data_IF_945283994817
#
_entry.id   IF_945283994817
#
_cell.length_a   1.000
_cell.length_b   1.000
_cell.length_c   1.000
_cell.angle_alpha   90.00
_cell.angle_beta   90.00
_cell.angle_gamma   90.00
#
_symmetry.space_group_name_H-M   'P 1'
#
loop_
_entity.id
_entity.type
_entity.pdbx_description
1 polymer ?
#
# COMPACT_ATOMS: atom_id res chain seq x y z
N UNK A 1 18.26 -32.13 -14.42
CA UNK A 1 16.58 -31.93 -14.78
C UNK A 1 16.16 -32.13 -13.46
N UNK A 2 15.79 -30.20 -12.99
CA UNK A 2 14.46 -30.11 -12.09
C UNK A 2 13.71 -29.30 -12.72
N UNK A 3 12.40 -30.11 -12.66
CA UNK A 3 11.06 -29.31 -13.20
C UNK A 3 11.08 -28.03 -12.11
N UNK A 4 10.94 -26.95 -12.81
CA UNK A 4 10.57 -25.96 -12.04
C UNK A 4 8.77 -25.97 -12.25
N UNK A 5 7.84 -26.18 -10.96
CA UNK A 5 6.76 -26.08 -11.20
C UNK A 5 6.31 -24.59 -11.19
N UNK A 6 6.01 -23.91 -12.24
CA UNK A 6 5.60 -22.60 -12.63
C UNK A 6 4.20 -23.12 -12.70
N UNK A 7 3.35 -21.72 -10.83
CA UNK A 7 2.08 -21.70 -10.56
C UNK A 7 1.56 -20.95 -12.02
N UNK A 8 1.30 -21.45 -13.09
CA UNK A 8 0.47 -20.96 -14.52
C UNK A 8 -1.02 -19.98 -14.10
N UNK A 9 -0.76 -18.99 -14.07
CA UNK A 9 -1.62 -18.26 -14.61
C UNK A 9 -1.76 -18.53 -16.09
N UNK A 10 -2.25 -19.47 -16.72
CA UNK A 10 -2.06 -19.80 -18.58
C UNK A 10 -3.23 -18.90 -18.57
N UNK A 11 -3.43 -17.94 -19.69
CA UNK A 11 -4.71 -17.63 -20.45
C UNK A 11 -4.49 -17.90 -21.93
N UNK A 12 -5.16 -18.99 -22.35
CA UNK A 12 -5.40 -19.16 -23.31
C UNK A 12 -5.77 -18.10 -24.45
N UNK A 13 -4.90 -17.06 -25.24
CA UNK A 13 -5.36 -16.63 -26.21
C UNK A 13 -6.15 -17.65 -27.16
N UNK A 14 -7.55 -17.71 -27.21
CA UNK A 14 -8.73 -18.37 -28.29
C UNK A 14 -9.03 -17.10 -29.37
N UNK A 15 -8.45 -17.30 -30.50
CA UNK A 15 -9.07 -16.06 -31.29
C UNK A 15 -10.75 -16.88 -31.96
N UNK A 16 -11.57 -16.39 -31.54
CA UNK A 16 -12.99 -16.94 -32.06
C UNK A 16 -13.42 -16.10 -32.97
N UNK A 17 -13.90 -16.05 -34.18
CA UNK A 17 -14.52 -15.27 -35.12
C UNK A 17 -16.07 -14.72 -34.13
N UNK A 18 -16.54 -13.49 -34.71
CA UNK A 18 -18.01 -12.84 -34.49
C UNK A 18 -19.42 -13.78 -35.36
N UNK A 19 -20.20 -14.21 -34.77
CA UNK A 19 -21.61 -14.47 -35.29
C UNK A 19 -22.26 -13.70 -34.75
N UNK A 20 -23.28 -12.79 -35.56
CA UNK A 20 -24.17 -11.83 -34.07
C UNK A 20 -25.68 -12.53 -34.13
N UNK A 21 -26.04 -11.92 -33.17
CA UNK A 21 -27.51 -12.29 -32.69
C UNK A 21 -27.25 -12.50 -30.94
N UNK A 22 -28.71 -11.98 -30.75
CA UNK A 22 -29.56 -12.30 -29.88
C UNK A 22 -29.22 -10.94 -28.17
N UNK A 23 -29.82 -10.15 -27.80
CA UNK A 23 -29.98 -9.46 -26.61
C UNK A 23 -30.50 -10.32 -25.82
N UNK A 24 -29.29 -10.52 -24.96
CA UNK A 24 -29.96 -11.40 -24.08
C UNK A 24 -29.56 -10.27 -22.98
N UNK A 25 -30.77 -9.95 -21.90
CA UNK A 25 -30.66 -9.07 -20.89
C UNK A 25 -29.93 -10.18 -19.60
N UNK A 26 -28.99 -10.20 -19.50
CA UNK A 26 -28.18 -10.71 -18.10
C UNK A 26 -28.38 -9.55 -17.21
N UNK A 27 -29.21 -10.17 -16.03
CA UNK A 27 -29.33 -9.66 -14.62
C UNK A 27 -27.91 -9.87 -14.39
N UNK A 28 -27.09 -9.45 -14.02
CA UNK A 28 -26.00 -9.24 -13.14
C UNK A 28 -26.82 -9.70 -12.21
N UNK A 29 -25.06 -11.20 -11.96
CA UNK A 29 -25.31 -11.22 -10.82
C UNK A 29 -25.22 -10.29 -9.53
N UNK A 30 -25.80 -10.13 -8.65
CA UNK A 30 -25.66 -9.43 -7.64
C UNK A 30 -24.23 -9.98 -6.76
N UNK A 31 -22.75 -9.76 -6.86
CA UNK A 31 -21.87 -10.48 -6.41
C UNK A 31 -21.50 -10.04 -5.09
N UNK A 32 -22.39 -9.99 -4.47
CA UNK A 32 -22.19 -9.70 -2.96
C UNK A 32 -21.94 -8.41 -2.68
N UNK A 33 -21.33 -7.97 -1.09
CA UNK A 33 -21.27 -6.83 -0.68
C UNK A 33 -19.59 -6.23 -1.48
N UNK A 34 -19.57 -5.32 -1.82
CA UNK A 34 -18.44 -4.52 -3.08
C UNK A 34 -17.06 -4.56 -1.43
N UNK A 35 -16.33 -4.60 -1.72
CA UNK A 35 -15.40 -4.55 0.06
C UNK A 35 -14.80 -3.08 -0.44
N UNK A 36 -14.32 -2.35 0.59
CA UNK A 36 -14.54 -0.85 1.14
C UNK A 36 -13.53 -0.76 -0.11
N UNK A 37 -13.92 0.71 -0.76
CA UNK A 37 -13.37 1.16 -1.76
C UNK A 37 -12.23 1.81 -2.17
N UNK A 38 -11.02 1.35 -1.47
CA UNK A 38 -9.88 1.69 -1.67
C UNK A 38 -8.68 1.27 -1.79
N UNK A 39 -8.27 2.45 -2.68
CA UNK A 39 -6.87 1.81 -2.97
C UNK A 39 -5.75 2.49 -2.45
N UNK A 40 -4.40 1.75 -2.46
CA UNK A 40 -3.12 2.26 -1.79
C UNK A 40 -3.46 1.85 0.03
N UNK A 41 -4.26 1.18 0.60
CA UNK A 41 -4.90 1.06 1.83
C UNK A 41 -3.82 0.90 2.91
N UNK A 42 -4.20 1.81 4.07
CA UNK A 42 -3.63 1.96 5.41
C UNK A 42 -4.29 1.84 6.98
N UNK A 43 -3.85 1.15 7.62
CA UNK A 43 -4.56 0.70 8.56
C UNK A 43 -3.94 1.03 9.71
N UNK A 44 -4.41 1.88 11.37
CA UNK A 44 -3.85 2.26 12.39
C UNK A 44 -4.86 1.48 13.14
N UNK A 45 -4.62 1.27 14.03
CA UNK A 45 -5.05 0.49 15.34
C UNK A 45 -4.75 1.71 16.40
N UNK A 46 -5.42 2.52 16.61
CA UNK A 46 -5.77 3.70 18.16
C UNK A 46 -6.86 3.51 19.25
N UNK A 47 -6.93 3.00 20.30
CA UNK A 47 -7.64 3.34 21.69
C UNK A 47 -9.04 2.13 20.77
N UNK A 48 -8.16 0.68 20.43
CA UNK A 48 -9.46 -0.15 20.20
C UNK A 48 -10.24 0.25 18.83
N UNK A 49 -9.85 0.81 18.17
CA UNK A 49 -10.42 1.25 16.96
C UNK A 49 -9.88 0.91 15.96
N UNK A 50 -10.03 0.57 14.60
CA UNK A 50 -9.32 0.59 13.31
C UNK A 50 -9.71 1.79 12.68
N UNK A 51 -8.54 2.16 12.06
CA UNK A 51 -9.22 3.45 11.32
C UNK A 51 -8.14 3.18 9.60
N UNK A 52 -9.03 3.15 8.68
CA UNK A 52 -8.37 2.90 7.63
C UNK A 52 -8.73 4.28 6.60
N UNK A 53 -7.38 4.77 5.87
CA UNK A 53 -7.42 5.78 5.12
C UNK A 53 -6.57 5.21 3.54
N UNK A 54 -6.82 5.48 2.61
CA UNK A 54 -6.99 4.92 1.36
C UNK A 54 -7.06 6.29 0.00
N UNK A 55 -6.89 5.82 -1.61
CA UNK A 55 -6.41 6.59 -2.63
C UNK A 55 -8.63 6.12 -2.77
N UNK A 56 -9.70 7.34 -2.84
CA UNK A 56 -10.58 6.93 -3.42
C UNK A 56 -10.85 8.33 -4.21
N UNK A 57 -11.22 9.28 -3.47
CA UNK A 57 -11.72 10.75 -3.64
C UNK A 57 -10.63 12.15 -4.02
N UNK A 58 -11.18 12.65 -5.05
CA UNK A 58 -10.75 14.16 -5.56
C UNK A 58 -10.97 15.03 -4.44
N UNK A 59 -11.42 15.18 -3.18
CA UNK A 59 -11.43 16.18 -2.62
C UNK A 59 -10.80 15.95 -1.45
N UNK A 60 -10.10 14.99 -1.27
CA UNK A 60 -9.15 14.50 -0.28
C UNK A 60 -9.02 13.02 0.35
N UNK A 61 -8.32 12.79 1.43
CA UNK A 61 -8.57 11.58 2.01
C UNK A 61 -9.44 10.93 3.06
N UNK A 62 -10.41 10.21 2.37
CA UNK A 62 -11.26 9.71 3.69
C UNK A 62 -10.84 8.60 4.07
N UNK A 63 -11.57 8.62 5.83
CA UNK A 63 -11.67 7.70 6.84
C UNK A 63 -12.52 6.80 6.68
N UNK A 64 -12.28 5.26 7.23
CA UNK A 64 -13.33 4.55 7.60
C UNK A 64 -13.17 3.95 8.99
N UNK A 65 -14.06 3.36 9.63
CA UNK A 65 -13.56 2.71 10.84
C UNK A 65 -13.92 1.47 11.50
N UNK A 66 -13.82 0.89 11.95
CA UNK A 66 -13.99 -0.50 12.19
C UNK A 66 -13.56 -1.33 13.84
N UNK A 67 -14.31 -2.39 14.14
CA UNK A 67 -14.04 -2.76 15.68
C UNK A 67 -13.43 -4.30 15.12
N UNK A 68 -13.60 -4.64 14.32
CA UNK A 68 -13.76 -6.26 14.26
C UNK A 68 -12.71 -6.43 12.77
N UNK A 69 -12.19 -5.94 12.12
CA UNK A 69 -12.15 -5.46 10.37
C UNK A 69 -12.32 -5.87 9.52
N UNK A 70 -13.77 -6.62 9.69
CA UNK A 70 -14.63 -7.34 8.79
C UNK A 70 -15.70 -6.26 8.53
N UNK A 71 -16.22 -5.49 9.13
CA UNK A 71 -17.44 -4.34 9.02
C UNK A 71 -16.89 -3.30 9.09
N UNK A 72 -16.95 -2.45 8.16
CA UNK A 72 -16.40 -0.65 8.49
C UNK A 72 -17.58 0.40 8.26
N UNK A 73 -17.13 1.30 8.52
CA UNK A 73 -18.79 1.97 8.05
C UNK A 73 -18.03 3.73 8.25
N UNK A 74 -18.19 4.83 7.52
CA UNK A 74 -17.83 5.85 7.58
C UNK A 74 -18.12 6.77 9.40
N UNK A 75 -17.37 7.49 9.94
CA UNK A 75 -17.53 8.00 11.30
C UNK A 75 -18.48 9.04 10.87
N UNK A 76 -19.64 8.91 12.03
CA UNK A 76 -20.47 9.98 12.09
C UNK A 76 -20.23 11.77 12.16
N UNK A 77 -19.05 11.43 13.17
CA UNK A 77 -18.51 12.86 13.11
C UNK A 77 -18.19 13.62 12.09
N UNK A 78 -17.78 12.78 11.21
CA UNK A 78 -17.63 13.14 9.30
C UNK A 78 -18.58 12.88 8.36
N UNK A 79 -19.25 14.09 8.44
CA UNK A 79 -20.16 14.01 7.09
C UNK A 79 -19.71 13.93 5.92
N UNK A 80 -18.49 14.13 5.60
CA UNK A 80 -18.06 14.17 4.52
C UNK A 80 -17.03 13.06 4.20
N UNK A 81 -17.14 12.19 5.14
CA UNK A 81 -15.99 11.24 5.31
C UNK A 81 -14.56 11.54 5.37
N UNK A 82 -14.00 13.09 5.46
CA UNK A 82 -12.94 13.43 5.13
C UNK A 82 -12.14 13.45 5.69
N UNK A 83 -11.13 12.58 6.26
CA UNK A 83 -10.27 13.18 7.69
C UNK A 83 -9.20 13.83 7.31
N UNK A 84 -8.47 14.75 5.62
CA UNK A 84 -8.01 15.40 5.34
C UNK A 84 -8.83 15.83 3.98
N UNK A 85 -9.05 17.41 3.65
CA UNK A 85 -9.76 18.15 3.23
C UNK A 85 -8.43 18.75 2.08
N UNK A 86 -8.96 19.35 1.12
CA UNK A 86 -8.04 19.61 -0.02
C UNK A 86 -7.47 20.95 0.28
N UNK A 87 -8.82 21.75 0.79
CA UNK A 87 -9.01 23.25 1.10
C UNK A 87 -7.75 23.29 2.46
N UNK A 88 -7.46 22.46 2.83
CA UNK A 88 -6.32 22.71 4.24
C UNK A 88 -4.96 22.08 3.76
N UNK A 89 -4.42 22.17 2.82
CA UNK A 89 -3.38 22.02 1.75
C UNK A 89 -2.99 21.75 0.90
N UNK A 90 -1.74 21.55 0.25
CA UNK A 90 -1.41 22.20 -0.57
C UNK A 90 -1.92 22.26 -2.31
N UNK A 91 -1.98 21.28 -2.37
CA UNK A 91 -2.80 20.57 -3.55
C UNK A 91 -3.99 20.71 -3.95
N UNK A 92 -4.99 20.31 -5.01
CA UNK A 92 -6.67 20.47 -4.82
C UNK A 92 -6.60 18.94 -5.67
N UNK A 93 -5.77 18.38 -6.12
CA UNK A 93 -6.10 16.84 -7.08
C UNK A 93 -5.06 15.99 -6.01
N UNK A 94 -4.99 14.64 -7.06
CA UNK A 94 -4.59 13.33 -6.88
C UNK A 94 -4.25 13.05 -5.24
N UNK A 95 -4.83 12.75 -4.78
CA UNK A 95 -4.63 12.49 -2.95
C UNK A 95 -4.43 10.90 -3.18
N UNK A 96 -2.83 10.50 -2.87
CA UNK A 96 -2.91 9.29 -3.24
C UNK A 96 -2.20 8.31 -2.10
N UNK A 97 -2.21 7.56 -1.93
CA UNK A 97 -1.20 6.58 -0.80
C UNK A 97 -0.88 6.98 0.49
N UNK A 98 -2.23 7.55 1.35
CA UNK A 98 -2.30 7.71 2.73
C UNK A 98 -1.43 7.19 4.08
N UNK A 99 -0.39 7.33 4.76
CA UNK A 99 -0.38 6.86 5.83
C UNK A 99 -0.37 7.50 7.23
N UNK A 100 -0.83 6.78 8.13
CA UNK A 100 -1.19 7.56 9.05
C UNK A 100 -0.44 7.21 10.50
N UNK A 101 0.47 8.24 11.36
CA UNK A 101 1.29 7.60 12.25
C UNK A 101 1.23 8.48 13.78
N UNK A 102 1.16 8.00 14.82
CA UNK A 102 1.29 8.14 16.25
C UNK A 102 2.44 9.32 16.49
N UNK A 103 3.23 9.98 16.90
CA UNK A 103 3.92 10.05 17.49
C UNK A 103 4.07 11.66 18.34
N UNK A 104 4.05 10.98 19.66
CA UNK A 104 3.97 12.07 20.67
C UNK A 104 3.06 12.37 20.96
N UNK A 105 1.58 11.96 20.64
CA UNK A 105 0.50 12.41 20.85
C UNK A 105 0.18 13.24 19.35
N UNK A 106 0.66 13.21 18.35
CA UNK A 106 0.33 13.80 17.11
C UNK A 106 0.37 13.20 16.20
N UNK A 107 -0.74 13.17 15.46
CA UNK A 107 -1.06 12.27 13.90
C UNK A 107 -0.43 12.90 12.91
N UNK A 108 0.73 12.38 11.84
CA UNK A 108 1.08 12.62 11.17
C UNK A 108 0.34 11.79 10.05
N UNK A 109 0.00 12.48 8.80
CA UNK A 109 -0.60 11.66 7.48
C UNK A 109 0.37 12.06 6.74
N UNK A 110 1.39 11.24 6.08
CA UNK A 110 2.01 11.06 4.59
C UNK A 110 0.90 10.36 3.47
N UNK A 111 1.28 11.27 2.46
CA UNK A 111 -0.10 11.28 1.42
C UNK A 111 1.09 11.62 0.50
N UNK A 112 0.67 10.85 -0.71
CA UNK A 112 0.92 11.94 -2.78
C UNK A 112 -0.34 12.71 -2.78
N UNK A 113 -0.08 14.22 -3.33
CA UNK A 113 -0.95 14.84 -4.17
C UNK A 113 -0.39 15.64 -4.88
N UNK A 114 -0.83 15.46 -6.04
CA UNK A 114 -0.29 16.11 -7.56
C UNK A 114 1.13 16.01 -7.87
N UNK A 115 1.52 14.26 -7.37
CA UNK A 115 2.54 13.66 -7.78
C UNK A 115 3.75 14.04 -7.12
N UNK A 116 3.43 14.68 -5.61
CA UNK A 116 4.32 15.31 -4.77
C UNK A 116 3.94 14.61 -3.40
N UNK A 117 5.23 13.95 -2.59
CA UNK A 117 5.02 13.38 -1.06
C UNK A 117 4.17 14.72 -0.24
N UNK A 118 3.73 14.90 0.74
CA UNK A 118 3.02 15.62 1.81
C UNK A 118 3.42 15.37 2.85
N UNK A 119 2.92 15.96 3.95
CA UNK A 119 2.38 15.70 5.15
C UNK A 119 1.63 16.80 5.83
N UNK A 120 0.49 15.88 6.63
CA UNK A 120 -0.17 16.83 7.46
C UNK A 120 -0.41 16.28 8.67
N UNK A 121 -0.56 17.52 9.53
CA UNK A 121 -0.75 16.63 11.16
C UNK A 121 -2.17 16.79 11.87
N UNK A 122 -2.52 16.12 12.56
CA UNK A 122 -3.70 16.14 13.44
C UNK A 122 -3.75 15.80 14.85
N UNK A 123 -4.72 16.41 15.81
CA UNK A 123 -4.83 15.79 17.31
C UNK A 123 -5.45 14.57 17.25
N UNK A 124 -6.58 14.57 16.30
CA UNK A 124 -7.52 13.00 16.19
C UNK A 124 -7.17 12.12 15.19
N UNK A 125 -7.10 10.70 14.84
CA UNK A 125 -7.28 10.35 13.55
C UNK A 125 -8.23 10.14 12.88
N UNK A 126 -9.50 10.90 13.14
CA UNK A 126 -10.47 11.36 11.99
C UNK A 126 -9.77 12.65 11.65
N UNK A 127 -8.72 13.66 11.59
CA UNK A 127 -9.06 14.34 11.37
C UNK A 127 -9.10 16.13 12.40
N UNK A 128 -9.53 16.69 11.67
CA UNK A 128 -9.02 17.48 10.43
C UNK A 128 -7.58 17.56 10.08
N UNK A 129 -6.83 17.09 9.08
CA UNK A 129 -5.74 17.23 8.43
C UNK A 129 -4.96 18.29 8.62
N UNK A 130 -4.20 18.88 8.64
CA UNK A 130 -3.84 20.66 8.11
C UNK A 130 -1.87 20.32 7.89
N UNK A 131 -2.25 20.60 6.54
CA UNK A 131 -0.50 21.36 6.39
C UNK A 131 -0.65 23.28 7.33
N UNK A 132 0.49 23.39 8.02
CA UNK A 132 0.87 24.67 8.64
C UNK A 132 1.27 25.51 7.75
N UNK A 133 2.76 24.55 6.56
CA UNK A 133 2.68 25.20 5.20
C UNK A 133 2.53 24.56 4.45
N UNK A 134 1.51 25.05 3.83
CA UNK A 134 0.82 24.48 1.99
C UNK A 134 2.10 24.42 1.21
N UNK A 135 2.90 23.69 1.50
CA UNK A 135 3.75 23.23 0.21
C UNK A 135 4.33 21.63 0.81
N UNK A 136 4.79 20.90 -0.94
CA UNK A 136 5.06 19.49 -0.71
C UNK A 136 6.85 19.13 0.14
N UNK A 137 6.93 18.11 0.56
CA UNK A 137 8.40 17.52 0.70
C UNK A 137 9.54 18.19 0.45
N UNK A 138 8.68 17.81 -0.92
CA UNK A 138 10.34 18.58 -2.08
C UNK A 138 9.17 18.76 -3.26
N UNK A 139 9.89 19.88 -3.47
CA UNK A 139 8.88 20.62 -4.39
C UNK A 139 9.49 21.04 -5.79
N UNK A 140 10.35 20.17 -6.05
CA UNK A 140 11.51 20.46 -7.34
C UNK A 140 11.37 19.48 -8.15
N UNK A 141 10.98 18.25 -7.47
CA UNK A 141 11.06 17.15 -8.19
C UNK A 141 9.35 16.36 -8.14
N UNK A 142 9.00 15.35 -8.89
CA UNK A 142 7.87 14.29 -8.19
C UNK A 142 8.59 13.52 -7.71
N UNK A 143 7.84 12.97 -6.87
CA UNK A 143 7.58 11.95 -6.28
C UNK A 143 6.81 11.41 -5.48
N UNK A 144 6.67 10.25 -5.05
CA UNK A 144 5.22 9.77 -4.36
C UNK A 144 5.02 8.19 -3.21
N UNK A 145 4.34 7.77 -2.93
CA UNK A 145 4.06 6.23 -1.99
C UNK A 145 5.13 7.17 -0.73
N UNK A 146 4.89 7.47 0.45
CA UNK A 146 5.29 7.50 1.56
C UNK A 146 5.37 6.89 2.19
N UNK A 147 6.28 6.23 3.07
CA UNK A 147 6.16 5.11 4.20
C UNK A 147 7.31 5.65 5.08
N UNK A 148 6.83 5.87 6.76
CA UNK A 148 7.45 6.35 7.62
C UNK A 148 7.98 5.18 8.47
N UNK A 149 9.19 5.08 8.64
CA UNK A 149 9.73 3.67 9.41
C UNK A 149 10.66 4.80 10.62
N UNK A 150 10.28 4.05 11.89
CA UNK A 150 11.12 5.48 13.06
C UNK A 150 12.08 4.04 13.57
N UNK A 151 13.41 3.97 13.44
CA UNK A 151 13.89 2.72 14.01
C UNK A 151 14.36 2.66 15.73
N UNK A 152 14.87 1.63 16.21
CA UNK A 152 15.10 1.04 17.62
C UNK A 152 15.77 2.49 18.19
N UNK A 153 16.75 3.29 17.19
CA UNK A 153 16.95 4.66 18.12
C UNK A 153 16.65 5.59 18.06
N UNK A 154 15.57 5.76 17.27
CA UNK A 154 14.47 7.19 17.16
C UNK A 154 14.39 7.76 16.58
N UNK A 155 16.07 6.81 15.42
CA UNK A 155 15.87 7.46 14.41
C UNK A 155 15.13 7.72 13.44
N UNK A 156 13.75 9.05 12.26
CA UNK A 156 12.90 8.82 11.45
C UNK A 156 13.85 8.59 10.06
N UNK A 157 12.78 7.85 9.40
CA UNK A 157 13.44 7.59 8.03
C UNK A 157 12.04 7.53 7.15
N UNK A 158 11.88 8.28 5.87
CA UNK A 158 10.70 8.16 4.97
C UNK A 158 11.36 7.31 3.88
N UNK A 159 10.55 6.64 3.36
CA UNK A 159 10.61 5.59 2.20
C UNK A 159 9.35 6.25 1.18
N UNK A 160 10.18 6.21 0.12
CA UNK A 160 9.16 7.03 -0.85
C UNK A 160 9.85 7.01 -2.26
N UNK A 161 8.62 7.07 -3.27
CA UNK A 161 8.94 6.48 -5.11
C UNK A 161 9.57 7.78 -5.66
N UNK A 162 10.80 7.93 -6.24
CA UNK A 162 11.34 8.58 -7.05
C UNK A 162 11.21 8.21 -8.87
N UNK A 163 11.06 9.07 -9.62
CA UNK A 163 10.54 9.10 -11.26
C UNK A 163 11.85 9.23 -11.96
N UNK A 164 12.59 7.59 -11.72
CA UNK A 164 14.36 7.68 -11.93
C UNK A 164 14.32 6.75 -13.22
N UNK A 165 14.24 6.56 -14.36
CA UNK A 165 14.21 5.71 -15.23
C UNK A 165 13.29 4.45 -14.96
N UNK A 166 11.77 4.38 -14.59
CA UNK A 166 10.78 3.87 -14.20
C UNK A 166 10.64 4.54 -12.78
N UNK A 167 10.04 3.35 -11.89
CA UNK A 167 9.74 4.64 -10.65
C UNK A 167 10.72 3.31 -9.46
N UNK A 168 11.39 4.05 -8.52
CA UNK A 168 12.11 3.21 -7.88
C UNK A 168 11.74 3.83 -6.55
N UNK A 169 12.24 3.09 -5.15
CA UNK A 169 11.88 2.88 -4.24
C UNK A 169 13.88 3.76 -3.49
N UNK A 170 13.09 4.75 -2.81
CA UNK A 170 14.41 5.55 -1.80
C UNK A 170 13.82 5.40 -0.51
N UNK A 171 15.36 6.15 -0.02
CA UNK A 171 14.90 5.79 1.83
C UNK A 171 15.85 7.43 1.73
N UNK A 172 15.17 8.59 2.98
CA UNK A 172 15.96 9.44 3.54
C UNK A 172 15.43 9.57 4.88
N UNK A 173 16.73 10.21 5.47
CA UNK A 173 16.29 10.62 7.24
C UNK A 173 15.32 12.14 6.71
N UNK A 174 14.07 12.35 8.06
CA UNK A 174 13.27 13.11 8.71
C UNK A 174 14.50 14.27 9.47
N UNK A 175 13.38 15.04 9.60
CA UNK A 175 13.70 16.18 10.64
C UNK A 175 13.19 15.58 12.00
N UNK A 176 14.10 15.82 13.18
CA UNK A 176 13.35 15.37 14.19
C UNK A 176 11.76 15.51 14.27
N UNK A 177 10.93 16.87 14.05
CA UNK A 177 9.67 17.55 13.64
C UNK A 177 8.84 16.37 12.57
N UNK A 178 9.68 15.23 12.35
CA UNK A 178 9.34 14.77 11.05
C UNK A 178 8.09 15.54 9.90
N UNK A 179 8.64 16.67 9.83
CA UNK A 179 7.67 17.69 8.48
C UNK A 179 8.39 17.40 7.69
N UNK A 180 10.38 17.53 6.69
CA UNK A 180 11.13 17.46 6.03
C UNK A 180 12.09 16.63 5.91
N UNK A 181 12.21 16.07 4.88
CA UNK A 181 13.46 15.38 3.98
C UNK A 181 14.69 15.92 4.49
N UNK A 182 15.51 15.35 4.87
CA UNK A 182 16.98 15.81 4.57
C UNK A 182 17.78 14.91 3.76
N UNK A 183 17.26 15.95 2.34
CA UNK A 183 17.79 15.66 1.18
C UNK A 183 19.08 15.32 1.02
N UNK A 184 20.40 15.39 1.61
CA UNK A 184 21.75 15.12 1.26
C UNK A 184 21.75 13.60 1.93
N UNK A 185 20.88 12.98 2.68
CA UNK A 185 20.66 11.55 3.33
C UNK A 185 20.13 10.56 1.98
N UNK A 186 19.43 10.99 1.23
CA UNK A 186 18.69 10.28 0.44
C UNK A 186 19.37 8.89 -0.42
N UNK A 187 19.11 8.10 -0.45
CA UNK A 187 19.46 6.99 -0.78
C UNK A 187 18.57 5.62 -1.47
N UNK A 188 19.04 5.48 -2.67
CA UNK A 188 18.23 4.18 -3.39
C UNK A 188 18.25 3.33 -2.59
N UNK A 189 16.89 2.33 -2.61
CA UNK A 189 16.84 0.99 -2.42
C UNK A 189 16.59 -0.24 -2.94
N UNK A 190 15.63 -0.28 -4.11
CA UNK A 190 15.30 -0.78 -4.80
C UNK A 190 15.23 -0.33 -6.36
N UNK A 191 15.23 -1.03 -7.39
CA UNK A 191 14.64 -0.58 -8.30
C UNK A 191 14.33 -1.90 -9.46
N UNK A 192 13.33 -1.95 -10.53
CA UNK A 192 13.08 -3.38 -11.02
C UNK A 192 14.26 -3.97 -11.77
N UNK A 193 14.42 -5.06 -11.28
CA UNK A 193 15.36 -6.21 -11.55
C UNK A 193 15.21 -7.88 -11.40
N UNK A 194 13.77 -8.40 -11.34
CA UNK A 194 13.30 -9.61 -11.34
C UNK A 194 12.48 -9.64 -12.38
N UNK A 195 12.54 -10.73 -13.40
CA UNK A 195 11.52 -11.19 -14.58
C UNK A 195 10.11 -11.02 -14.53
N UNK A 196 9.41 -11.57 -12.79
CA UNK A 196 8.00 -10.95 -12.28
C UNK A 196 7.80 -9.60 -12.51
N UNK A 197 8.47 -8.88 -12.35
CA UNK A 197 8.40 -7.23 -12.26
C UNK A 197 8.52 -6.49 -13.39
N UNK A 198 8.59 -7.28 -14.25
CA UNK A 198 8.69 -6.53 -15.88
C UNK A 198 7.77 -6.96 -16.61
N UNK A 199 6.41 -7.08 -16.45
CA UNK A 199 5.70 -7.26 -17.12
C UNK A 199 4.92 -5.93 -17.75
N UNK A 200 4.84 -4.91 -17.07
CA UNK A 200 4.32 -3.70 -17.30
C UNK A 200 4.81 -2.52 -16.61
N UNK A 201 4.82 -1.28 -16.54
CA UNK A 201 5.56 -0.88 -16.90
C UNK A 201 6.97 -0.81 -15.78
N UNK A 202 8.08 -0.58 -15.93
CA UNK A 202 9.35 -0.73 -14.78
C UNK A 202 8.69 0.23 -13.73
N UNK A 203 7.97 -0.17 -12.73
CA UNK A 203 7.47 0.10 -11.95
C UNK A 203 8.11 -0.88 -10.39
N UNK A 204 8.63 -0.41 -9.45
CA UNK A 204 8.75 -0.70 -8.12
C UNK A 204 8.77 0.68 -7.21
N UNK A 205 7.07 -0.05 -6.45
CA UNK A 205 6.35 1.19 -5.54
C UNK A 205 5.81 0.95 -4.62
N UNK A 206 5.47 1.58 -3.36
CA UNK A 206 4.60 1.68 -2.09
C UNK A 206 5.32 0.88 -1.04
N UNK A 207 6.82 1.35 -0.76
CA UNK A 207 7.28 0.25 0.06
C UNK A 207 6.27 0.32 1.28
N UNK A 208 6.31 -0.48 2.65
CA UNK A 208 6.53 -0.31 3.96
C UNK A 208 7.54 -1.31 4.58
N UNK A 209 7.71 -0.22 5.82
CA UNK A 209 9.51 -1.37 6.26
C UNK A 209 9.12 -1.03 7.45
N UNK A 210 9.34 -2.86 7.74
CA UNK A 210 9.41 -3.24 9.04
C UNK A 210 10.94 -3.70 10.01
N UNK A 211 10.91 -3.69 11.20
CA UNK A 211 12.16 -5.05 11.82
C UNK A 211 12.04 -6.03 12.10
N UNK A 212 12.27 -6.84 12.16
CA UNK A 212 11.92 -8.06 12.86
C UNK A 212 13.57 -8.92 13.01
N UNK A 213 13.55 -9.48 14.50
CA UNK A 213 14.94 -9.96 14.78
C UNK A 213 16.18 -9.30 13.91
N UNK A 214 15.92 -8.24 14.52
CA UNK A 214 17.33 -7.39 14.17
C UNK A 214 17.42 -6.89 12.43
N UNK A 215 16.41 -7.80 11.19
CA UNK A 215 16.29 -7.73 9.85
C UNK A 215 15.28 -6.88 10.01
N UNK A 216 15.33 -5.75 8.73
CA UNK A 216 14.51 -5.27 8.19
C UNK A 216 13.95 -5.19 6.83
N UNK A 217 12.84 -5.83 6.46
CA UNK A 217 11.88 -6.40 6.04
C UNK A 217 11.08 -4.73 4.88
N UNK A 218 11.29 -5.01 3.72
CA UNK A 218 10.41 -3.78 3.02
C UNK A 218 9.57 -4.87 2.26
N UNK A 219 8.05 -4.54 2.15
CA UNK A 219 6.80 -5.04 1.44
C UNK A 219 7.05 -4.21 0.46
N UNK A 220 6.72 -4.38 -0.98
CA UNK A 220 6.86 -3.04 -2.06
C UNK A 220 6.26 -4.21 -3.36
N UNK A 221 5.39 -3.17 -3.83
CA UNK A 221 4.92 -3.21 -5.68
C UNK A 221 5.58 -3.31 -6.91
N UNK A 222 5.27 -4.17 -7.21
CA UNK A 222 5.80 -3.98 -8.87
C UNK A 222 4.88 -4.32 -10.03
N UNK A 223 5.57 -4.01 -10.97
CA UNK A 223 4.05 -3.83 -12.74
C UNK A 223 3.57 -2.67 -12.01
N UNK A 224 2.82 -2.03 -13.01
CA UNK A 224 1.70 -0.92 -13.03
C UNK A 224 0.50 -1.52 -12.01
N UNK A 225 -0.03 -0.58 -11.06
CA UNK A 225 -0.99 -0.66 -10.34
C UNK A 225 -2.34 -1.34 -11.67
N UNK A 226 -2.24 -0.62 -12.65
CA UNK A 226 -3.39 -1.32 -13.88
C UNK A 226 -3.31 -2.56 -14.34
N UNK A 227 -2.23 -3.12 -14.01
CA UNK A 227 -1.77 -4.49 -14.53
C UNK A 227 -2.60 -5.37 -13.46
N UNK A 228 -2.90 -6.71 -13.84
CA UNK A 228 -3.47 -7.50 -13.64
C UNK A 228 -2.58 -8.29 -12.99
N UNK A 229 -1.64 -8.43 -12.88
CA UNK A 229 -0.37 -8.55 -12.39
C UNK A 229 0.77 -7.90 -11.45
N UNK A 230 0.20 -7.22 -11.33
CA UNK A 230 0.40 -6.42 -10.00
C UNK A 230 0.71 -6.96 -9.05
N UNK A 231 1.87 -7.03 -8.55
CA UNK A 231 2.01 -8.35 -6.64
C UNK A 231 2.87 -7.52 -5.72
N UNK A 232 3.02 -8.06 -4.99
CA UNK A 232 3.86 -7.81 -3.30
C UNK A 232 4.59 -8.62 -3.61
N UNK A 233 6.12 -8.29 -3.83
CA UNK A 233 7.61 -8.28 -3.06
C UNK A 233 7.97 -7.91 -1.74
N UNK A 234 9.20 -8.66 -1.21
CA UNK A 234 10.07 -8.67 -0.49
C UNK A 234 11.31 -8.34 -0.73
N UNK A 235 11.99 -6.95 -0.12
CA UNK A 235 13.45 -7.06 -0.03
C UNK A 235 13.57 -7.16 1.37
N UNK A 236 14.92 -7.14 1.72
CA UNK A 236 15.78 -7.16 3.14
C UNK A 236 16.83 -6.70 2.96
N UNK A 237 17.13 -5.82 4.23
CA UNK A 237 18.68 -5.46 4.86
C UNK A 237 18.89 -5.59 6.17
N UNK A 238 20.38 -5.36 6.64
CA UNK A 238 20.92 -5.40 7.79
C UNK A 238 20.90 -4.24 8.27
N UNK A 239 20.88 -2.93 7.54
CA UNK A 239 20.66 -1.43 7.32
C UNK A 239 19.83 -0.68 6.75
N UNK A 240 19.18 -0.03 7.73
CA UNK A 240 18.04 0.60 7.09
C UNK A 240 18.30 1.74 5.62
N UNK A 241 19.47 1.52 5.62
CA UNK A 241 19.82 2.57 4.35
C UNK A 241 20.21 1.42 3.15
N UNK A 242 20.24 0.38 3.65
CA UNK A 242 20.36 -1.11 2.85
C UNK A 242 22.06 -1.64 2.49
N UNK A 243 22.47 -2.07 2.03
CA UNK A 243 21.79 -2.18 0.87
C UNK A 243 20.80 -3.50 1.00
N UNK A 244 19.99 -3.39 -0.18
CA UNK A 244 18.20 -4.47 -0.01
C UNK A 244 18.58 -5.06 -0.92
N UNK A 245 18.11 -6.46 -0.29
CA UNK A 245 18.08 -7.55 -1.38
C UNK A 245 17.11 -8.09 -1.33
N UNK A 246 16.44 -8.46 -2.57
CA UNK A 246 15.30 -8.61 -2.97
C UNK A 246 15.25 -10.36 -2.56
N UNK A 247 13.76 -10.64 -2.27
CA UNK A 247 13.71 -12.54 -2.03
C UNK A 247 14.19 -12.98 -3.72
N UNK A 248 14.58 -13.91 -3.49
CA UNK A 248 14.89 -14.90 -4.80
C UNK A 248 13.11 -15.70 -5.36
N UNK A 249 12.77 -15.66 -4.32
CA UNK A 249 11.10 -16.43 -4.65
C UNK A 249 10.06 -15.29 -4.47
N UNK A 250 10.16 -14.07 -4.85
CA UNK A 250 9.16 -13.08 -5.45
C UNK A 250 8.34 -13.54 -6.34
N UNK A 251 7.20 -13.33 -6.45
CA UNK A 251 6.50 -12.50 -5.60
C UNK A 251 5.83 -13.26 -4.05
N UNK A 252 5.92 -12.62 -3.47
CA UNK A 252 5.01 -12.88 -1.81
C UNK A 252 3.75 -12.92 -2.21
N UNK A 253 3.19 -12.30 -2.96
CA UNK A 253 1.47 -12.14 -3.08
C UNK A 253 0.90 -11.67 -4.41
N UNK A 254 0.70 -12.98 -5.13
CA UNK A 254 -0.09 -12.13 -6.67
C UNK A 254 -1.03 -13.10 -7.10
N UNK A 255 -2.37 -12.73 -7.01
CA UNK A 255 -3.33 -13.31 -7.47
C UNK A 255 -3.90 -13.99 -6.87
N UNK A 256 -3.97 -14.18 -5.44
CA UNK A 256 -4.76 -14.76 -4.45
C UNK A 256 -6.16 -15.16 -4.71
N UNK A 257 -6.68 -16.36 -5.01
CA UNK A 257 -8.37 -16.95 -5.20
C UNK A 257 -8.28 -16.19 -6.39
N UNK A 258 -9.40 -15.27 -6.76
CA UNK A 258 -10.23 -14.84 -7.56
C UNK A 258 -9.68 -13.33 -8.27
N UNK A 259 -8.77 -12.39 -6.87
CA UNK A 259 -8.28 -11.25 -7.15
C UNK A 259 -6.75 -10.90 -7.87
N UNK A 260 -6.71 -9.94 -9.01
CA UNK A 260 -6.10 -9.35 -9.80
C UNK A 260 -6.08 -8.08 -9.19
N UNK A 261 -4.17 -7.71 -9.71
CA UNK A 261 -3.93 -6.84 -9.44
C UNK A 261 -3.98 -6.22 -8.17
N UNK A 262 -3.07 -7.12 -7.09
CA UNK A 262 -3.34 -6.94 -6.03
C UNK A 262 -2.00 -6.21 -5.34
N UNK A 263 -1.48 -5.35 -4.82
CA UNK A 263 -0.56 -4.27 -4.34
C UNK A 263 -0.68 -3.34 -3.40
N UNK A 264 0.31 -2.95 -3.29
CA UNK A 264 -0.07 -1.49 -2.20
C UNK A 264 0.12 -1.32 -0.98
N UNK A 265 0.64 -2.44 -0.21
CA UNK A 265 0.77 -2.55 1.20
C UNK A 265 1.22 -2.00 2.13
N UNK A 266 0.40 -2.16 3.45
CA UNK A 266 1.14 -1.87 4.48
C UNK A 266 0.72 -2.86 5.42
N UNK A 267 1.87 -3.07 6.82
CA UNK A 267 1.65 -3.67 7.92
C UNK A 267 1.07 -3.26 9.00
N UNK A 268 0.24 -3.97 9.95
CA UNK A 268 -0.40 -3.67 11.04
C UNK A 268 -0.18 -4.54 12.14
N UNK A 269 -0.49 -4.50 13.45
CA UNK A 269 -0.45 -5.25 14.58
C UNK A 269 -2.29 -5.04 14.63
N UNK A 270 -3.15 -6.53 15.05
CA UNK A 270 -4.41 -6.27 15.19
C UNK A 270 -4.53 -6.32 16.68
N UNK A 271 -5.88 -6.24 17.13
CA UNK A 271 -5.95 -6.11 18.90
C UNK A 271 -5.62 -7.02 19.56
N UNK A 272 -5.33 -8.43 18.93
CA UNK A 272 -4.84 -9.75 19.09
C UNK A 272 -2.95 -9.64 19.18
N UNK A 273 -2.54 -8.53 18.48
CA UNK A 273 -0.97 -8.41 18.47
C UNK A 273 -0.65 -9.21 17.44
N UNK A 274 -1.79 -9.97 16.04
CA UNK A 274 -0.97 -10.65 15.18
C UNK A 274 -0.55 -9.58 14.13
N UNK A 275 0.27 -9.88 13.41
CA UNK A 275 0.92 -9.27 12.21
C UNK A 275 -0.09 -9.40 11.18
N UNK A 276 -0.49 -8.20 10.43
CA UNK A 276 -1.75 -8.79 9.15
C UNK A 276 -0.99 -7.32 8.25
N UNK A 277 -1.15 -7.38 6.91
CA UNK A 277 -1.07 -6.65 5.79
C UNK A 277 -2.46 -6.46 5.40
N UNK A 278 -2.40 -5.29 4.61
CA UNK A 278 -3.87 -4.64 4.40
C UNK A 278 -2.99 -4.15 2.82
N UNK A 279 -4.00 -4.41 1.88
CA UNK A 279 -3.64 -4.17 0.61
C UNK A 279 -4.75 -4.07 -0.53
N UNK A 280 -4.93 -3.43 -1.99
CA UNK A 280 -5.91 -3.31 -2.70
C UNK A 280 -5.70 -4.60 -3.61
N UNK A 281 -6.96 -4.63 -4.42
CA UNK A 281 -6.83 -5.66 -5.34
C UNK A 281 -7.90 -4.40 -6.59
N UNK A 282 -8.16 -4.92 -8.03
CA UNK A 282 -8.56 -4.27 -8.97
C UNK A 282 -10.21 -4.76 -8.60
N UNK A 283 -11.04 -3.87 -8.88
CA UNK A 283 -12.83 -4.01 -9.37
C UNK A 283 -13.47 -5.94 -9.34
N UNK A 284 -12.66 -6.05 -10.33
CA UNK A 284 -12.64 -6.94 -10.85
C UNK A 284 -11.67 -7.42 -11.95
N UNK A 285 -11.82 -8.49 -12.84
CA UNK A 285 -11.10 -8.92 -14.43
C UNK A 285 -10.82 -7.97 -15.41
N UNK A 286 -11.87 -7.69 -15.30
CA UNK A 286 -12.32 -6.98 -16.75
C UNK A 286 -12.29 -4.97 -15.76
N UNK A 287 -12.54 -4.24 -14.66
CA UNK A 287 -12.19 -3.45 -14.40
C UNK A 287 -11.24 -3.14 -13.30
N UNK A 288 -10.29 -2.31 -13.18
CA UNK A 288 -9.52 -1.59 -11.88
C UNK A 288 -10.61 -1.14 -11.03
N UNK A 289 -11.01 -0.14 -11.34
CA UNK A 289 -12.02 0.97 -10.65
C UNK A 289 -13.23 0.33 -10.15
N UNK A 290 -13.44 1.16 -8.94
CA UNK A 290 -13.02 1.34 -7.94
C UNK A 290 -12.34 0.29 -6.96
N UNK A 291 -10.48 0.44 -6.87
CA UNK A 291 -10.07 -0.65 -6.41
C UNK A 291 -10.81 -1.02 -4.64
N UNK A 292 -10.43 -1.91 -4.32
CA UNK A 292 -11.23 -2.83 -2.90
C UNK A 292 -10.26 -3.05 -2.44
N UNK A 293 -10.33 -3.09 -0.96
CA UNK A 293 -9.35 -3.36 0.31
C UNK A 293 -9.53 -4.87 0.96
N UNK A 294 -8.52 -5.51 1.27
CA UNK A 294 -8.46 -6.70 1.92
C UNK A 294 -7.33 -6.69 2.68
N UNK A 295 -7.01 -7.64 3.55
CA UNK A 295 -6.77 -7.66 4.42
C UNK A 295 -6.31 -9.83 4.72
N UNK A 296 -4.36 -9.75 4.85
CA UNK A 296 -4.17 -10.83 4.75
C UNK A 296 -3.76 -11.25 6.35
N UNK A 297 -3.16 -12.14 6.41
CA UNK A 297 -1.79 -12.22 7.55
C UNK A 297 -0.63 -12.19 6.78
N UNK A 298 0.66 -11.89 7.82
CA UNK A 298 2.10 -12.26 7.81
C UNK A 298 2.47 -13.28 8.77
N UNK A 299 3.45 -13.82 8.09
CA UNK A 299 3.81 -15.05 9.24
C UNK A 299 5.50 -14.91 8.76
N UNK A 300 6.44 -15.17 9.77
CA UNK A 300 7.74 -15.45 9.55
C UNK A 300 8.08 -16.69 9.61
N UNK A 301 9.44 -17.17 9.18
CA UNK A 301 9.26 -19.01 9.10
C UNK A 301 10.39 -18.79 8.98
N UNK A 302 11.46 -19.82 9.61
CA UNK A 302 12.72 -20.34 9.74
C UNK A 302 13.04 -20.75 8.62
N UNK A 303 14.41 -20.69 7.46
CA UNK A 303 14.54 -21.73 6.81
C UNK A 303 15.57 -22.67 7.16
N UNK A 304 14.94 -24.06 6.97
CA UNK A 304 16.10 -24.64 7.30
C UNK A 304 17.51 -24.75 6.99
N UNK A 305 18.13 -24.79 8.18
CA UNK A 305 19.61 -24.48 8.11
C UNK A 305 20.55 -23.17 8.16
N UNK A 306 19.18 -21.92 8.13
CA UNK A 306 19.36 -20.16 8.26
C UNK A 306 18.96 -20.21 9.79
N UNK A 307 19.61 -18.83 10.37
CA UNK A 307 19.09 -18.40 11.44
C UNK A 307 17.91 -17.37 10.29
N UNK A 308 18.11 -16.67 9.37
CA UNK A 308 17.55 -15.97 8.76
C UNK A 308 15.86 -16.72 8.90
N UNK A 309 15.04 -15.47 8.74
CA UNK A 309 13.88 -15.77 8.44
C UNK A 309 13.09 -15.48 7.31
N UNK A 310 11.75 -15.96 6.75
CA UNK A 310 11.01 -15.40 5.48
C UNK A 310 10.51 -14.59 5.86
N UNK A 311 9.55 -13.48 5.92
CA UNK A 311 8.29 -13.49 5.30
C UNK A 311 7.61 -14.20 3.90
N UNK A 312 6.05 -14.50 4.74
CA UNK A 312 5.18 -15.02 4.48
C UNK A 312 3.59 -14.31 4.21
N UNK A 313 3.16 -13.85 3.55
CA UNK A 313 1.92 -13.96 3.18
C UNK A 313 0.59 -15.03 2.79
N UNK A 314 0.30 -15.08 3.87
CA UNK A 314 -0.98 -16.31 4.13
C UNK A 314 -1.87 -15.54 2.60
N UNK A 315 -2.05 -16.75 1.56
CA UNK A 315 -3.02 -16.06 0.38
C UNK A 315 -4.81 -16.51 1.37
N UNK A 316 -5.05 -16.86 1.80
CA UNK A 316 -6.26 -16.83 2.53
C UNK A 316 -6.92 -14.82 3.23
N UNK A 317 -7.37 -14.31 2.83
CA UNK A 317 -7.49 -12.44 3.01
C UNK A 317 -9.23 -12.56 3.74
N UNK A 318 -9.28 -11.44 4.50
CA UNK A 318 -10.85 -10.91 4.92
C UNK A 318 -11.14 -10.06 3.66
N UNK A 319 -12.28 -9.88 3.30
CA UNK A 319 -13.14 -8.83 2.50
C UNK A 319 -13.92 -7.88 3.40
N UNK A 320 -12.90 -6.40 3.35
CA UNK A 320 -14.09 -6.25 4.37
C UNK A 320 -15.13 -5.04 3.97
N UNK A 321 -16.02 -4.69 4.47
CA UNK A 321 -17.36 -4.76 3.82
C UNK A 321 -17.43 -3.29 4.50
N UNK A 322 -18.59 -2.37 4.22
CA UNK A 322 -19.17 -1.19 4.62
C UNK A 322 -20.70 -2.17 4.89
N UNK A 323 -20.72 -1.34 6.51
CA UNK A 323 -21.80 -1.74 6.79
C UNK A 323 -23.18 -0.81 6.43
N UNK A 324 -24.40 -1.60 5.45
CA UNK A 324 -25.49 -1.19 5.06
C UNK A 324 -26.14 0.20 6.22
#
# INVERSE_FOLDING_TARGET
MIEMKINRCIWMLTFMLVLVGNSVTGKGKDNGPFPVPLGDPFILLHEGTYYAYGTHSDKGIEVYVSDNLKTWSRPAQLPDGLALNKKDVWADRWFWAPEVYLVNGTFYMYYSADEHICVATSKSPLGPFKQEKKEPMIADEKCIDNSLFIDDDGKPYLFFDRFNDGLNIWVAELTDDLLQIKRETMRPCIHVSQPWEMIWPRVNEGAFVMKHEGMYYMTYSANSYESPFYGIGCATATDVNGPWTKYEHNPLLQCPGDLVGVGHSAMFRDKKGQLRIVFHAHKDKEAIHPRGMYIGKVKFRKQKGSSEQTMYIDPEYITPVLKK
#
